data_IF_895028493549
#
_entry.id   IF_895028493549
#
_cell.length_a   1.000
_cell.length_b   1.000
_cell.length_c   1.000
_cell.angle_alpha   90.00
_cell.angle_beta   90.00
_cell.angle_gamma   90.00
#
_symmetry.space_group_name_H-M   'P 1'
#
loop_
_entity.id
_entity.type
_entity.pdbx_description
1 polymer ?
#
# COMPACT_ATOMS: atom_id res chain seq x y z
N UNK A 1 -14.30 4.09 13.41
CA UNK A 1 -13.40 4.32 11.99
C UNK A 1 -12.10 4.85 13.58
N UNK A 2 -11.24 4.07 14.32
CA UNK A 2 -10.46 4.61 15.12
C UNK A 2 -9.48 6.20 14.58
N UNK A 3 -9.21 6.86 15.45
CA UNK A 3 -8.42 7.96 15.56
C UNK A 3 -7.01 7.55 15.51
N UNK A 4 -6.63 7.31 14.69
CA UNK A 4 -4.93 7.36 14.38
C UNK A 4 -4.12 8.39 14.07
N UNK A 5 -3.55 9.47 15.39
CA UNK A 5 -3.04 10.69 15.29
C UNK A 5 -1.40 10.02 15.08
N UNK A 6 -1.07 10.63 13.96
CA UNK A 6 0.37 10.94 13.55
C UNK A 6 0.95 9.57 12.90
N UNK A 7 0.07 9.21 12.17
CA UNK A 7 -0.12 7.98 11.29
C UNK A 7 -0.29 8.53 9.72
N UNK A 8 0.33 8.71 8.59
CA UNK A 8 0.42 8.70 7.11
C UNK A 8 0.35 8.24 6.21
N UNK A 9 0.07 8.35 5.02
CA UNK A 9 -0.33 7.12 3.85
C UNK A 9 0.19 8.39 2.69
N UNK A 10 1.85 8.12 1.64
CA UNK A 10 1.86 8.70 0.73
C UNK A 10 1.30 7.63 -0.12
N UNK A 11 0.47 8.31 -1.04
CA UNK A 11 0.02 7.72 -1.91
C UNK A 11 0.31 8.00 -3.78
N UNK A 12 0.37 7.15 -4.59
CA UNK A 12 0.37 7.67 -6.02
C UNK A 12 -0.64 8.68 -6.40
N UNK A 13 -1.01 9.81 -6.32
CA UNK A 13 -2.33 10.09 -7.89
C UNK A 13 -2.28 9.24 -8.95
N UNK A 14 -1.51 8.98 -9.80
CA UNK A 14 -1.42 8.64 -10.91
C UNK A 14 -1.22 9.48 -11.85
N UNK A 15 -1.07 11.07 -11.90
CA UNK A 15 -0.72 11.95 -12.71
C UNK A 15 0.08 11.20 -13.83
N UNK A 16 1.69 10.77 -13.30
CA UNK A 16 2.57 9.92 -14.01
C UNK A 16 2.44 9.08 -14.53
N UNK A 17 1.72 8.36 -13.92
CA UNK A 17 1.51 6.31 -14.66
C UNK A 17 0.31 6.49 -14.07
N UNK A 18 -0.80 6.21 -14.62
CA UNK A 18 -2.58 5.74 -13.97
C UNK A 18 -2.81 4.39 -13.38
N UNK A 19 -1.51 3.51 -14.10
CA UNK A 19 -1.80 2.44 -13.25
C UNK A 19 -1.20 2.05 -12.04
N UNK A 20 -0.68 3.19 -11.58
CA UNK A 20 -0.04 3.10 -9.94
C UNK A 20 -0.96 4.04 -8.79
N UNK A 21 -2.37 4.78 -9.80
CA UNK A 21 -3.32 5.76 -8.92
C UNK A 21 -4.04 4.92 -7.45
N UNK A 22 -3.99 5.50 -6.70
CA UNK A 22 -3.96 4.78 -5.09
C UNK A 22 -3.61 3.88 -4.80
N UNK A 23 -2.09 3.78 -5.07
CA UNK A 23 -1.26 2.61 -4.91
C UNK A 23 -0.42 3.54 -3.84
N UNK A 24 0.12 2.67 -2.66
CA UNK A 24 0.51 3.82 -1.40
C UNK A 24 2.39 3.50 -2.01
N UNK A 25 2.71 4.29 -2.11
CA UNK A 25 4.83 5.15 -2.22
C UNK A 25 5.22 4.64 -0.63
N UNK A 26 4.42 5.40 0.01
CA UNK A 26 5.37 5.39 1.80
C UNK A 26 4.01 5.06 2.75
N UNK A 27 4.65 4.60 3.95
CA UNK A 27 3.73 5.13 5.31
C UNK A 27 4.63 4.94 6.49
N UNK A 28 3.96 6.23 6.38
CA UNK A 28 4.67 6.97 7.57
C UNK A 28 5.99 7.87 7.07
N UNK A 29 6.55 7.87 5.63
CA UNK A 29 7.63 8.17 5.28
C UNK A 29 8.59 6.80 4.90
N UNK A 30 8.12 5.65 5.47
CA UNK A 30 9.25 4.80 4.82
C UNK A 30 8.32 3.78 4.05
N UNK A 31 9.24 2.75 3.36
CA UNK A 31 8.25 1.84 2.51
C UNK A 31 8.32 0.83 2.88
N UNK A 32 9.32 0.77 4.06
CA UNK A 32 8.94 -0.50 5.04
C UNK A 32 9.17 -0.53 6.47
N UNK A 33 7.87 -1.30 6.90
CA UNK A 33 7.51 -1.42 8.02
C UNK A 33 8.45 -1.62 9.46
N UNK A 34 8.60 -1.00 10.81
CA UNK A 34 9.41 -1.37 11.22
C UNK A 34 9.18 -2.63 12.22
N UNK A 35 7.90 -3.03 12.18
CA UNK A 35 7.86 -4.55 12.98
C UNK A 35 8.12 -5.80 12.33
N UNK A 36 8.96 -5.75 11.12
CA UNK A 36 9.42 -6.22 10.20
C UNK A 36 11.11 -6.40 9.58
N UNK A 37 12.02 -7.28 9.31
CA UNK A 37 12.77 -7.04 8.20
C UNK A 37 12.83 -7.57 7.07
N UNK A 38 13.47 -7.30 5.78
CA UNK A 38 13.26 -7.76 4.87
C UNK A 38 12.25 -7.56 3.90
N UNK A 39 11.70 -8.74 2.88
CA UNK A 39 10.43 -8.23 2.17
C UNK A 39 9.47 -8.72 2.63
N UNK A 40 9.19 -8.88 4.23
CA UNK A 40 7.93 -9.19 4.58
C UNK A 40 7.34 -7.49 5.06
N UNK A 41 8.55 -6.35 5.36
CA UNK A 41 8.37 -5.47 5.62
C UNK A 41 7.99 -4.42 4.78
N UNK A 42 7.83 -4.33 3.48
CA UNK A 42 7.46 -3.95 2.42
C UNK A 42 6.23 -3.69 2.52
N UNK A 43 5.62 -2.00 2.37
CA UNK A 43 4.12 -1.62 1.65
C UNK A 43 4.32 -1.30 0.77
N UNK A 44 5.36 -0.76 -0.26
CA UNK A 44 5.34 -0.40 -1.07
C UNK A 44 4.60 -0.37 -2.70
N UNK A 45 3.24 0.15 -3.26
CA UNK A 45 2.85 -0.84 -4.34
C UNK A 45 1.45 -0.96 -4.07
N UNK A 46 1.24 -1.49 -2.24
CA UNK A 46 0.24 -1.92 -1.96
C UNK A 46 -1.33 -0.70 -1.96
N UNK A 47 -2.33 -1.56 -2.19
CA UNK A 47 -3.33 -1.09 -1.92
C UNK A 47 -3.97 -0.44 -0.64
N UNK A 48 -4.39 0.54 -0.27
CA UNK A 48 -5.16 0.35 1.00
C UNK A 48 -6.55 -0.17 1.36
N UNK A 49 -6.89 -0.71 0.18
CA UNK A 49 -8.05 -1.82 0.24
C UNK A 49 -9.33 -1.15 0.01
N UNK A 50 -9.05 -0.27 -0.71
CA UNK A 50 -9.91 0.94 -1.17
C UNK A 50 -10.12 1.12 -2.46
N UNK A 51 -9.12 0.77 -3.22
CA UNK A 51 -8.54 1.43 -4.53
C UNK A 51 -7.43 0.58 -4.95
N UNK A 52 -7.33 -0.43 -5.76
CA UNK A 52 -6.59 -1.20 -6.52
C UNK A 52 -6.05 -0.57 -8.12
N UNK A 53 -4.74 -1.19 -7.99
CA UNK A 53 -3.93 -0.40 -9.59
C UNK A 53 -4.90 -0.51 -10.56
N UNK A 54 -4.99 0.65 -11.68
CA UNK A 54 -5.86 0.53 -12.98
C UNK A 54 -5.22 -0.34 -13.53
N UNK A 55 -6.50 -1.26 -14.76
CA UNK A 55 -5.88 -1.78 -15.97
C UNK A 55 -5.36 -2.92 -15.33
N UNK A 56 -6.02 -3.91 -14.01
CA UNK A 56 -5.52 -5.42 -13.67
C UNK A 56 -6.31 -6.25 -14.66
N UNK A 57 -5.36 -7.50 -15.02
CA UNK A 57 -5.80 -8.43 -15.83
C UNK A 57 -5.93 -9.66 -15.13
N UNK A 58 -6.50 -10.60 -16.05
CA UNK A 58 -6.25 -12.13 -14.84
C UNK A 58 -5.23 -12.49 -14.47
N UNK A 59 -4.72 -13.42 -13.06
CA UNK A 59 -3.46 -13.84 -12.82
C UNK A 59 -2.46 -12.57 -12.09
N UNK A 60 -3.16 -11.21 -11.98
CA UNK A 60 -2.44 -10.43 -11.64
C UNK A 60 -2.44 -10.35 -10.61
N UNK A 61 -0.74 -10.45 -9.39
CA UNK A 61 -1.07 -10.72 -8.16
C UNK A 61 -1.72 -8.73 -7.37
N UNK A 62 -1.90 -8.66 -6.75
CA UNK A 62 -2.83 -7.67 -5.49
C UNK A 62 -2.52 -8.12 -4.60
N UNK A 63 -1.45 -6.13 -4.36
CA UNK A 63 -1.18 -6.26 -2.46
C UNK A 63 -2.16 -5.03 -2.04
N UNK A 64 -2.29 -5.57 -0.95
CA UNK A 64 -2.93 -4.52 -0.16
C UNK A 64 -2.49 -4.26 1.37
N UNK A 65 -2.82 -3.20 2.02
CA UNK A 65 -2.00 -2.92 3.56
C UNK A 65 -3.02 -2.50 4.26
N UNK A 66 -3.15 -2.83 5.28
CA UNK A 66 -4.32 -2.16 6.04
C UNK A 66 -3.26 -1.88 7.88
N UNK A 67 -3.47 -1.22 8.24
CA UNK A 67 -3.01 -0.90 9.53
C UNK A 67 -3.12 -2.09 10.64
N UNK A 68 -4.23 -2.68 10.53
CA UNK A 68 -4.53 -3.20 11.22
C UNK A 68 -3.84 -4.61 11.24
N UNK A 69 -3.26 -5.19 9.93
CA UNK A 69 -2.81 -6.28 9.47
C UNK A 69 -1.42 -6.42 10.19
N UNK A 70 -1.03 -4.78 10.19
CA UNK A 70 0.77 -4.99 10.54
C UNK A 70 1.40 -5.39 9.54
N UNK A 71 0.97 -5.87 8.17
CA UNK A 71 1.96 -6.31 6.98
C UNK A 71 1.48 -6.19 5.73
N UNK A 72 1.48 -6.08 4.95
CA UNK A 72 1.14 -6.09 3.24
C UNK A 72 0.55 -7.87 3.32
N UNK A 73 -0.45 -7.97 2.49
CA UNK A 73 -1.11 -9.08 2.02
C UNK A 73 -1.51 -9.12 0.35
N UNK A 74 -1.15 -10.27 0.43
CA UNK A 74 -1.76 -10.72 -1.06
C UNK A 74 -3.07 -10.96 -1.21
N UNK A 75 -4.51 -10.78 -2.22
CA UNK A 75 -5.40 -11.02 -2.56
C UNK A 75 -5.07 -11.83 -4.18
#
# INVERSE_FOLDING_TARGET
MYDFDGDFETVYTGETDVRLTGLIDKYNGDVNLPQWTGKCANVNGASDGTKFASYIEPNDTLLFFRKSLCRAARM
#
